data_IF_977024198160
#
_entry.id   IF_977024198160
#
_cell.length_a   1.000
_cell.length_b   1.000
_cell.length_c   1.000
_cell.angle_alpha   90.00
_cell.angle_beta   90.00
_cell.angle_gamma   90.00
#
_symmetry.space_group_name_H-M   'P 1'
#
loop_
_entity.id
_entity.type
_entity.pdbx_description
1 polymer ?
#
# COMPACT_ATOMS: atom_id res chain seq x y z
N UNK A 1 -2.43 4.41 14.63
CA UNK A 1 -3.90 4.27 14.84
C UNK A 1 -4.62 2.89 14.63
N UNK A 2 -5.48 2.37 15.49
CA UNK A 2 -6.22 1.14 14.86
C UNK A 2 -7.53 1.71 14.03
N UNK A 3 -7.58 1.02 13.18
CA UNK A 3 -9.02 1.36 12.33
C UNK A 3 -9.80 0.14 12.37
N UNK A 4 -10.93 0.26 12.51
CA UNK A 4 -12.26 -0.70 12.22
C UNK A 4 -12.71 -0.23 11.37
N UNK A 5 -13.02 -1.52 10.49
CA UNK A 5 -14.25 -1.55 9.65
C UNK A 5 -15.13 -2.43 9.70
N UNK A 6 -16.58 -2.24 9.56
CA UNK A 6 -17.72 -3.06 9.83
C UNK A 6 -18.25 -3.39 8.32
N UNK A 7 -18.09 -5.36 8.36
CA UNK A 7 -18.38 -5.48 6.87
C UNK A 7 -19.76 -6.52 7.46
N UNK A 8 -20.20 -6.54 5.95
CA UNK A 8 -21.55 -7.47 5.89
C UNK A 8 -21.25 -8.33 5.24
N UNK A 9 -21.24 -9.78 5.39
CA UNK A 9 -21.66 -11.29 4.49
C UNK A 9 -22.56 -11.01 3.38
N UNK A 10 -22.18 -11.02 1.81
CA UNK A 10 -23.44 -11.22 0.67
C UNK A 10 -23.14 -12.54 0.20
N UNK A 11 -24.70 -12.51 0.40
CA UNK A 11 -24.98 -14.11 -1.29
C UNK A 11 -24.55 -13.80 -2.36
N UNK A 12 -25.64 -12.39 -2.43
CA UNK A 12 -25.25 -12.11 -4.03
C UNK A 12 -24.58 -11.68 -4.31
N UNK A 13 -24.41 -12.24 -5.83
CA UNK A 13 -22.73 -12.16 -6.45
C UNK A 13 -22.88 -11.53 -7.88
N UNK A 14 -22.36 -11.06 -8.93
CA UNK A 14 -22.37 -10.76 -10.25
C UNK A 14 -22.09 -8.93 -10.56
N UNK A 15 -22.33 -8.40 -11.30
CA UNK A 15 -22.25 -8.10 -12.09
C UNK A 15 -23.93 -6.38 -11.51
N UNK A 16 -24.57 -7.00 -11.77
CA UNK A 16 -26.08 -6.27 -11.02
C UNK A 16 -26.27 -6.34 -9.89
N UNK A 17 -25.82 -7.04 -9.48
CA UNK A 17 -25.86 -7.06 -7.70
C UNK A 17 -24.89 -5.66 -7.26
N UNK A 18 -23.94 -6.07 -7.54
CA UNK A 18 -22.45 -5.20 -7.03
C UNK A 18 -22.83 -3.45 -7.47
N UNK A 19 -23.83 -3.27 -8.47
CA UNK A 19 -23.69 -2.10 -9.00
C UNK A 19 -25.42 -2.06 -8.19
N UNK A 20 -26.55 -2.52 -7.93
CA UNK A 20 -26.90 -2.12 -6.48
C UNK A 20 -26.27 -1.94 -5.59
N UNK A 21 -25.78 -2.51 -4.82
CA UNK A 21 -24.86 -2.13 -3.60
C UNK A 21 -24.13 -0.76 -3.63
N UNK A 22 -23.64 -0.34 -4.83
CA UNK A 22 -22.69 0.94 -4.77
C UNK A 22 -23.94 1.59 -5.06
N UNK A 23 -24.77 1.83 -5.46
CA UNK A 23 -26.25 3.05 -5.77
C UNK A 23 -26.49 2.84 -4.00
N UNK A 24 -26.32 2.39 -2.98
CA UNK A 24 -26.76 2.07 -1.72
C UNK A 24 -25.83 2.69 -0.47
N UNK A 25 -24.76 2.98 -1.47
CA UNK A 25 -23.62 3.42 -0.59
C UNK A 25 -22.62 2.60 0.01
N UNK A 26 -22.32 1.31 -0.80
CA UNK A 26 -21.89 0.15 -0.02
C UNK A 26 -20.73 -0.68 -1.11
N UNK A 27 -19.61 -0.72 -1.14
CA UNK A 27 -18.56 -1.37 -1.26
C UNK A 27 -18.26 -2.81 -1.47
N UNK A 28 -18.51 -3.57 -2.94
CA UNK A 28 -18.29 -4.79 -2.46
C UNK A 28 -16.73 -5.03 -2.21
N UNK A 29 -16.46 -5.93 -1.10
CA UNK A 29 -15.10 -6.32 -0.72
C UNK A 29 -15.26 -7.64 -0.88
N UNK A 30 -13.80 -8.07 -0.73
CA UNK A 30 -13.57 -9.49 -0.99
C UNK A 30 -12.34 -9.93 0.69
N UNK A 31 -12.87 -10.94 1.55
CA UNK A 31 -11.65 -11.43 2.45
C UNK A 31 -10.94 -12.69 2.30
N UNK A 32 -10.10 -12.98 2.64
CA UNK A 32 -9.59 -14.13 2.02
C UNK A 32 -8.16 -14.29 3.12
N UNK A 33 -7.38 -15.31 3.12
CA UNK A 33 -6.29 -16.14 4.03
C UNK A 33 -6.54 -16.86 5.06
N UNK A 34 -5.88 -17.28 6.12
CA UNK A 34 -5.73 -17.85 6.88
C UNK A 34 -6.30 -19.08 7.11
N UNK A 35 -6.05 -19.57 5.39
CA UNK A 35 -6.90 -20.76 4.92
C UNK A 35 -8.19 -21.45 5.18
N UNK A 36 -9.12 -19.95 5.33
CA UNK A 36 -10.05 -20.21 5.09
C UNK A 36 -10.68 -19.27 3.74
N UNK A 37 -11.63 -20.21 3.00
CA UNK A 37 -12.35 -19.84 1.98
C UNK A 37 -12.39 -17.85 1.42
N UNK A 38 -12.81 -17.90 0.15
CA UNK A 38 -12.83 -16.18 -0.18
C UNK A 38 -13.97 -15.69 0.55
N UNK A 39 -14.26 -15.06 1.21
CA UNK A 39 -15.67 -14.71 2.13
C UNK A 39 -16.24 -12.87 1.27
N UNK A 40 -17.28 -13.33 0.32
CA UNK A 40 -18.08 -11.66 -0.49
C UNK A 40 -18.57 -11.35 0.74
N UNK A 41 -18.16 -9.94 0.95
CA UNK A 41 -18.50 -9.20 1.79
C UNK A 41 -18.91 -7.56 1.57
N UNK A 42 -19.53 -6.61 1.96
CA UNK A 42 -20.04 -5.57 1.79
C UNK A 42 -19.26 -4.81 3.06
N UNK A 43 -19.16 -3.50 2.16
CA UNK A 43 -18.48 -2.46 3.96
C UNK A 43 -18.95 -1.31 3.61
N UNK A 44 -18.79 0.00 4.34
CA UNK A 44 -19.66 1.09 4.08
C UNK A 44 -18.35 2.27 3.50
N UNK A 45 -18.96 2.42 1.81
CA UNK A 45 -18.24 3.16 1.15
C UNK A 45 -17.54 4.52 1.65
N UNK A 46 -18.10 5.34 2.92
CA UNK A 46 -18.10 6.52 3.23
C UNK A 46 -17.05 6.33 3.67
N UNK A 47 -16.84 5.23 5.14
CA UNK A 47 -15.81 5.09 6.23
C UNK A 47 -14.60 4.69 5.15
N UNK A 48 -14.51 3.48 4.09
CA UNK A 48 -13.53 3.22 3.80
C UNK A 48 -12.43 4.64 2.64
N UNK A 49 -13.39 4.93 1.81
CA UNK A 49 -13.39 6.21 1.15
C UNK A 49 -12.40 7.14 1.83
N UNK A 50 -12.76 7.79 2.76
CA UNK A 50 -11.65 8.96 4.00
C UNK A 50 -10.56 7.69 4.75
N UNK A 51 -11.04 6.28 5.01
CA UNK A 51 -9.70 5.49 5.36
C UNK A 51 -8.81 5.77 4.76
N UNK A 52 -9.09 4.88 3.32
CA UNK A 52 -8.20 5.36 1.98
C UNK A 52 -7.06 6.53 1.58
N UNK A 53 -7.45 7.64 1.48
CA UNK A 53 -7.11 8.82 1.69
C UNK A 53 -5.81 8.89 2.57
N UNK A 54 -5.56 7.84 3.70
CA UNK A 54 -4.53 7.99 4.65
C UNK A 54 -3.65 6.89 4.37
N UNK A 55 -1.92 7.28 4.19
CA UNK A 55 -1.23 6.35 4.04
C UNK A 55 -1.32 5.24 4.92
N UNK A 56 -1.48 5.97 5.91
CA UNK A 56 -1.32 4.54 7.25
C UNK A 56 -2.29 3.63 7.03
N UNK A 57 -3.25 3.84 6.57
CA UNK A 57 -4.51 3.16 6.09
C UNK A 57 -3.71 1.71 5.23
N UNK A 58 -3.12 2.07 4.37
CA UNK A 58 -2.17 0.72 3.55
C UNK A 58 -1.80 -0.11 3.92
N UNK A 59 -0.85 0.20 5.01
CA UNK A 59 -0.03 -0.29 5.94
C UNK A 59 -0.35 -0.88 7.23
N UNK A 60 -1.43 -0.10 7.96
CA UNK A 60 -2.11 -0.78 8.98
C UNK A 60 -2.78 -1.95 9.15
N UNK A 61 -2.50 -2.57 10.18
CA UNK A 61 -3.95 -3.75 10.65
C UNK A 61 -5.21 -3.52 10.86
N UNK A 62 -5.64 -3.79 10.22
CA UNK A 62 -7.57 -3.46 10.27
C UNK A 62 -7.97 -4.42 10.97
N UNK A 63 -8.70 -3.79 11.57
CA UNK A 63 -10.25 -4.56 12.77
C UNK A 63 -11.17 -4.65 11.81
N UNK A 64 -11.47 -5.66 10.98
CA UNK A 64 -12.93 -6.12 10.27
C UNK A 64 -13.28 -6.94 11.05
N UNK A 65 -14.71 -6.26 11.39
CA UNK A 65 -15.91 -6.86 12.06
C UNK A 65 -17.06 -7.27 11.40
N UNK A 66 -16.95 -8.98 11.05
CA UNK A 66 -17.33 -9.93 10.32
C UNK A 66 -18.19 -11.00 10.89
N UNK A 67 -19.76 -10.49 10.96
CA UNK A 67 -20.92 -11.64 11.90
C UNK A 67 -20.31 -11.38 13.31
N UNK A 68 -20.22 -10.38 14.07
CA UNK A 68 -19.87 -10.09 15.11
C UNK A 68 -18.67 -10.89 15.88
N UNK A 69 -17.54 -11.27 14.84
CA UNK A 69 -16.05 -11.60 14.98
C UNK A 69 -15.25 -10.84 14.61
N UNK A 70 -14.10 -9.98 15.19
CA UNK A 70 -13.07 -9.59 14.69
C UNK A 70 -12.12 -10.03 13.83
N UNK A 71 -11.80 -9.65 12.85
CA UNK A 71 -10.41 -10.18 12.42
C UNK A 71 -9.37 -9.02 11.60
N UNK A 72 -8.14 -9.52 12.20
CA UNK A 72 -7.00 -8.53 11.89
C UNK A 72 -6.74 -8.77 10.01
N UNK A 73 -6.81 -7.48 9.63
CA UNK A 73 -6.84 -7.84 8.32
C UNK A 73 -5.65 -6.64 7.90
N UNK A 74 -5.57 -6.52 6.59
CA UNK A 74 -4.49 -6.14 6.03
C UNK A 74 -5.47 -5.17 4.43
N UNK A 75 -5.10 -4.10 3.66
CA UNK A 75 -5.52 -3.76 3.02
C UNK A 75 -4.59 -4.54 1.95
N UNK A 76 -5.16 -5.69 0.58
CA UNK A 76 -4.09 -6.09 -0.10
C UNK A 76 -4.53 -5.43 -1.84
N UNK A 77 -5.50 -4.93 -1.81
CA UNK A 77 -5.73 -4.30 -3.03
C UNK A 77 -6.63 -3.70 -3.42
N UNK A 78 -7.20 -2.07 -3.84
CA UNK A 78 -8.80 -1.54 -4.00
C UNK A 78 -8.51 -1.15 -5.27
N UNK A 79 -9.55 -1.03 -5.89
CA UNK A 79 -10.15 -0.62 -7.55
C UNK A 79 -11.04 1.06 -7.11
N UNK A 80 -10.57 2.20 -7.27
CA UNK A 80 -10.52 3.36 -7.69
C UNK A 80 -11.70 4.10 -8.48
N UNK A 81 -12.55 4.18 -8.94
CA UNK A 81 -13.50 4.47 -10.16
C UNK A 81 -12.20 5.95 -10.93
N UNK A 82 -12.23 5.47 -12.32
CA UNK A 82 -11.13 6.24 -13.14
C UNK A 82 -11.67 7.92 -12.60
N UNK A 83 -12.91 8.23 -12.95
CA UNK A 83 -13.60 9.86 -13.19
C UNK A 83 -14.22 9.89 -11.61
N UNK A 84 -14.75 9.24 -11.16
CA UNK A 84 -15.50 9.36 -9.85
C UNK A 84 -14.66 9.36 -8.90
N UNK A 85 -15.06 9.86 -7.57
CA UNK A 85 -14.05 9.36 -6.40
C UNK A 85 -14.77 8.60 -5.26
N UNK A 86 -14.95 7.32 -6.06
CA UNK A 86 -15.86 6.08 -5.51
C UNK A 86 -15.04 4.93 -5.90
N UNK A 87 -14.51 4.41 -4.47
CA UNK A 87 -14.35 3.07 -4.28
C UNK A 87 -15.00 1.81 -5.35
N UNK A 88 -14.35 0.90 -5.96
CA UNK A 88 -15.16 0.09 -6.58
C UNK A 88 -15.30 -1.02 -6.35
N UNK A 89 -13.82 -1.66 -5.52
CA UNK A 89 -13.38 -3.04 -4.37
C UNK A 89 -12.54 -2.62 -3.99
N UNK A 90 -12.57 -3.26 -3.03
CA UNK A 90 -11.50 -3.45 -1.74
C UNK A 90 -11.30 -4.66 -1.39
N UNK A 91 -10.28 -5.64 -1.67
CA UNK A 91 -9.60 -6.71 -1.08
C UNK A 91 -8.42 -6.37 0.59
N UNK A 92 -9.47 -7.06 1.28
CA UNK A 92 -8.92 -7.50 2.66
C UNK A 92 -8.22 -9.07 2.70
N UNK A 93 -6.98 -9.49 3.05
CA UNK A 93 -6.08 -10.57 3.51
C UNK A 93 -5.81 -10.80 4.91
N UNK A 94 -6.50 -11.58 5.67
CA UNK A 94 -6.43 -11.89 7.17
C UNK A 94 -4.90 -11.86 7.28
N UNK A 95 -4.75 -11.33 8.49
CA UNK A 95 -2.85 -11.62 8.86
C UNK A 95 -3.04 -12.55 10.25
N UNK A 96 -2.05 -13.44 9.91
CA UNK A 96 -1.97 -14.78 10.97
C UNK A 96 -0.75 -14.29 11.88
N UNK A 97 -0.96 -14.16 12.70
CA UNK A 97 0.59 -13.64 13.85
C UNK A 97 1.41 -14.94 13.57
N UNK A 98 2.58 -14.48 13.39
CA UNK A 98 3.96 -15.03 12.92
C UNK A 98 3.90 -15.88 10.91
N UNK A 99 3.39 -15.57 10.17
CA UNK A 99 3.68 -15.65 8.95
C UNK A 99 3.74 -14.20 8.47
N UNK A 100 5.03 -14.35 7.76
CA UNK A 100 5.39 -13.39 6.84
C UNK A 100 4.27 -12.50 5.86
N UNK A 101 4.14 -11.26 5.78
CA UNK A 101 3.08 -11.39 4.95
C UNK A 101 3.88 -10.08 3.83
N UNK A 102 3.21 -10.09 2.71
CA UNK A 102 3.62 -9.26 1.78
C UNK A 102 2.84 -7.97 1.75
N UNK A 103 3.28 -7.06 1.79
CA UNK A 103 2.97 -5.34 1.69
C UNK A 103 3.41 -4.66 0.57
N UNK A 104 2.93 -3.37 0.50
CA UNK A 104 3.05 -2.63 -0.55
C UNK A 104 3.35 -1.45 0.27
N UNK A 105 4.92 -0.95 -0.02
CA UNK A 105 5.05 0.28 1.52
C UNK A 105 5.24 1.97 0.57
N UNK A 106 4.94 2.88 0.83
CA UNK A 106 5.19 4.11 0.30
C UNK A 106 6.77 4.09 0.38
N UNK A 107 7.30 5.02 -0.56
CA UNK A 107 8.47 5.41 -0.61
C UNK A 107 8.67 6.39 -0.93
N UNK A 108 9.43 7.14 0.34
CA UNK A 108 9.49 8.77 0.72
C UNK A 108 11.36 9.26 0.70
N UNK A 109 11.61 10.06 -0.07
CA UNK A 109 12.58 10.56 -0.03
C UNK A 109 12.93 11.88 0.65
N UNK A 110 13.89 11.48 1.17
CA UNK A 110 14.36 12.79 2.30
C UNK A 110 15.97 13.60 1.63
N UNK A 111 16.08 14.35 2.61
CA UNK A 111 17.25 15.23 2.17
C UNK A 111 17.51 15.66 0.90
N UNK A 112 16.21 15.60 -0.03
CA UNK A 112 17.00 16.25 -1.31
C UNK A 112 17.34 17.45 -1.92
N UNK A 113 16.86 18.13 -1.21
CA UNK A 113 17.42 19.56 -0.87
C UNK A 113 18.92 19.86 -0.16
N UNK A 114 19.58 19.29 0.43
CA UNK A 114 20.96 18.58 1.23
C UNK A 114 21.96 18.18 -0.14
N UNK A 115 21.18 17.75 -1.38
CA UNK A 115 21.91 16.88 -2.11
C UNK A 115 22.44 17.78 -2.83
N UNK A 116 24.06 17.17 -3.19
CA UNK A 116 24.74 18.34 -4.08
C UNK A 116 24.25 18.21 -5.60
N UNK A 117 23.32 17.32 -6.32
CA UNK A 117 22.66 17.24 -7.13
C UNK A 117 22.03 18.74 -7.28
N UNK A 118 20.82 18.71 -6.45
CA UNK A 118 19.78 19.82 -6.24
C UNK A 118 20.59 21.26 -6.36
N UNK A 119 21.80 21.41 -5.08
CA UNK A 119 22.26 22.43 -5.06
C UNK A 119 23.38 23.00 -6.18
N UNK A 120 24.02 22.21 -6.67
CA UNK A 120 25.15 22.70 -7.42
C UNK A 120 24.54 22.78 -8.94
N UNK A 121 23.65 21.71 -9.66
CA UNK A 121 23.63 20.91 -10.59
C UNK A 121 22.48 21.66 -10.80
N UNK A 122 21.51 21.81 -9.93
CA UNK A 122 19.61 22.60 -10.55
C UNK A 122 19.00 21.01 -11.21
N UNK A 123 19.55 19.86 -10.39
CA UNK A 123 19.22 18.56 -10.97
C UNK A 123 17.50 18.58 -9.90
N UNK A 124 16.73 17.36 -10.45
CA UNK A 124 15.55 17.34 -10.06
C UNK A 124 15.78 15.54 -9.81
N UNK A 125 15.28 14.87 -8.46
CA UNK A 125 15.05 13.48 -8.04
C UNK A 125 13.68 13.32 -8.43
N UNK A 126 13.49 12.48 -9.43
CA UNK A 126 12.33 11.42 -10.14
C UNK A 126 12.19 10.45 -9.72
N UNK A 127 11.48 9.96 -8.99
CA UNK A 127 10.65 8.76 -8.52
C UNK A 127 10.36 7.99 -9.44
N UNK A 128 11.02 7.24 -10.22
CA UNK A 128 10.47 5.98 -10.85
C UNK A 128 9.20 5.09 -10.44
N UNK A 129 9.29 4.60 -9.15
CA UNK A 129 8.18 3.82 -7.87
C UNK A 129 7.92 4.33 -7.17
N UNK A 130 6.65 4.66 -6.32
CA UNK A 130 5.97 5.83 -5.53
C UNK A 130 6.11 4.48 -4.12
N UNK A 131 6.08 3.16 -4.31
CA UNK A 131 6.21 1.96 -3.19
C UNK A 131 6.99 0.45 -3.86
N UNK A 132 7.25 0.17 -2.76
CA UNK A 132 8.13 -1.29 -2.90
C UNK A 132 7.30 -2.03 -1.83
N UNK A 133 7.28 -3.11 -3.16
CA UNK A 133 6.72 -4.72 -2.12
C UNK A 133 8.11 -5.75 -1.06
N UNK A 134 7.22 -5.73 0.01
CA UNK A 134 7.89 -5.96 0.83
C UNK A 134 7.71 -6.85 1.34
N UNK A 135 8.26 -8.04 2.05
CA UNK A 135 8.00 -9.07 3.09
C UNK A 135 8.39 -8.70 4.85
N UNK A 136 7.64 -8.95 5.60
CA UNK A 136 7.73 -8.32 6.39
C UNK A 136 6.56 -9.17 7.77
N UNK A 137 7.26 -9.18 8.95
CA UNK A 137 6.44 -9.46 9.98
C UNK A 137 4.80 -8.94 9.97
N UNK A 138 3.99 -9.20 10.36
CA UNK A 138 2.42 -8.24 10.96
C UNK A 138 3.03 -7.81 12.41
N UNK A 139 3.70 -7.75 12.96
CA UNK A 139 4.19 -7.26 14.41
C UNK A 139 4.78 -5.72 14.33
N UNK A 140 5.60 -5.47 12.88
CA UNK A 140 6.58 -4.91 13.18
C UNK A 140 6.50 -4.48 11.10
N UNK A 141 5.36 -2.85 11.05
CA UNK A 141 5.05 -3.14 9.90
C UNK A 141 5.59 -1.61 9.94
N UNK A 142 6.18 -1.28 9.50
CA UNK A 142 6.74 0.73 9.42
C UNK A 142 5.62 1.28 8.10
N UNK A 143 5.32 2.56 8.54
CA UNK A 143 4.38 3.34 7.61
C UNK A 143 5.16 4.09 6.58
N UNK A 144 6.34 3.62 6.21
CA UNK A 144 6.99 4.65 5.18
C UNK A 144 8.57 3.90 4.92
N UNK A 145 8.82 3.51 3.83
CA UNK A 145 10.17 3.11 3.82
C UNK A 145 11.00 4.73 3.38
N UNK A 146 12.29 4.98 3.97
CA UNK A 146 13.31 6.16 3.45
C UNK A 146 14.16 6.09 2.49
N UNK A 147 13.89 6.76 1.75
CA UNK A 147 15.45 6.81 0.54
C UNK A 147 16.09 8.04 1.14
N UNK A 148 17.10 8.14 1.01
CA UNK A 148 18.24 8.87 1.58
C UNK A 148 18.70 9.68 0.08
N UNK A 149 18.71 10.96 -0.30
CA UNK A 149 19.13 11.55 -1.23
C UNK A 149 20.00 12.56 -0.93
N UNK A 150 20.93 12.17 0.28
CA UNK A 150 21.87 13.29 0.88
C UNK A 150 22.93 13.30 -0.52
N UNK A 151 23.53 12.13 -1.07
CA UNK A 151 25.34 12.04 -1.40
C UNK A 151 24.41 12.12 -2.61
N UNK A 152 24.18 12.44 -3.65
CA UNK A 152 23.20 11.89 -5.13
C UNK A 152 24.02 12.79 -5.84
N UNK A 153 24.48 12.39 -7.04
CA UNK A 153 25.54 13.40 -7.99
C UNK A 153 23.99 13.18 -9.16
N UNK A 154 23.97 14.17 -9.88
CA UNK A 154 23.29 14.22 -10.93
C UNK A 154 23.07 12.99 -12.27
N UNK A 155 22.34 12.57 -12.81
CA UNK A 155 22.68 11.45 -13.59
C UNK A 155 22.66 10.27 -13.09
N UNK A 156 22.98 10.09 -11.44
CA UNK A 156 22.77 9.00 -10.72
C UNK A 156 21.39 8.13 -10.54
N UNK A 157 21.34 6.81 -11.01
CA UNK A 157 20.01 6.14 -10.51
C UNK A 157 19.96 5.50 -9.36
N UNK A 158 19.04 5.03 -8.26
CA UNK A 158 19.09 4.68 -7.21
C UNK A 158 18.18 3.75 -7.38
N UNK A 159 18.64 2.52 -6.58
CA UNK A 159 17.84 1.22 -6.86
C UNK A 159 17.50 1.05 -5.60
N UNK A 160 17.07 -0.61 -5.31
CA UNK A 160 15.93 -0.94 -4.33
C UNK A 160 16.98 -1.12 -3.39
N UNK A 161 18.60 -1.06 -3.52
CA UNK A 161 19.53 -1.69 -2.70
C UNK A 161 19.40 -0.48 -1.89
N UNK A 162 19.59 0.66 -2.28
CA UNK A 162 19.88 2.44 -1.55
C UNK A 162 18.82 2.65 -0.54
N UNK A 163 17.72 1.83 -0.47
CA UNK A 163 16.39 2.15 0.67
C UNK A 163 17.36 1.49 2.08
N UNK A 164 16.78 2.47 2.71
CA UNK A 164 16.82 2.05 4.54
C UNK A 164 15.79 1.19 4.85
N UNK A 165 16.01 -0.22 4.91
CA UNK A 165 15.36 -1.09 5.09
C UNK A 165 14.95 -1.42 6.82
N UNK A 166 13.78 -0.86 7.66
CA UNK A 166 13.76 -1.50 9.22
C UNK A 166 14.44 -2.60 9.30
N UNK A 167 14.69 -3.39 10.58
CA UNK A 167 14.97 -4.69 10.58
C UNK A 167 13.89 -5.98 10.73
N UNK A 168 13.71 -6.84 10.17
CA UNK A 168 12.87 -7.88 9.71
C UNK A 168 11.89 -7.30 8.44
N UNK A 169 12.33 -6.46 7.65
CA UNK A 169 11.90 -5.94 6.38
C UNK A 169 12.72 -6.11 5.25
N UNK A 170 12.43 -7.34 4.16
CA UNK A 170 13.11 -7.64 3.02
C UNK A 170 12.29 -6.78 1.86
N UNK A 171 12.63 -6.38 0.84
CA UNK A 171 12.00 -6.47 -0.47
C UNK A 171 11.71 -7.66 -0.77
N UNK A 172 11.14 -8.10 -1.89
CA UNK A 172 10.49 -9.32 -2.37
C UNK A 172 11.54 -9.26 -3.60
N UNK A 173 11.78 -8.15 -4.53
CA UNK A 173 13.08 -7.78 -5.68
C UNK A 173 14.03 -7.89 -5.49
N UNK A 174 14.75 -7.67 -4.07
CA UNK A 174 16.09 -7.90 -3.81
C UNK A 174 15.69 -9.33 -3.47
N UNK A 175 14.97 -10.06 -3.12
CA UNK A 175 14.96 -11.81 -2.89
C UNK A 175 15.20 -12.22 -3.83
N UNK A 176 14.54 -11.64 -5.04
CA UNK A 176 14.21 -12.61 -6.40
C UNK A 176 15.84 -11.90 -7.29
N UNK A 177 16.81 -11.51 -6.63
CA UNK A 177 18.04 -10.71 -7.30
C UNK A 177 17.78 -9.52 -7.95
N UNK A 178 16.71 -9.28 -8.25
CA UNK A 178 15.76 -8.03 -8.85
C UNK A 178 16.37 -6.84 -8.64
N UNK A 179 17.46 -5.91 -8.60
CA UNK A 179 17.48 -4.68 -8.43
C UNK A 179 16.96 -3.77 -9.22
N UNK A 180 15.75 -3.63 -8.85
CA UNK A 180 15.20 -2.29 -9.89
C UNK A 180 15.74 -1.02 -9.10
N UNK A 181 15.68 -0.32 -10.23
CA UNK A 181 15.77 1.23 -10.08
C UNK A 181 14.58 1.86 -9.61
N UNK A 182 14.71 2.78 -8.63
CA UNK A 182 13.47 3.01 -7.76
C UNK A 182 13.47 4.78 -8.14
N UNK A 183 14.46 5.16 -8.26
CA UNK A 183 14.68 6.96 -8.61
C UNK A 183 15.66 7.42 -9.57
N UNK A 184 15.60 8.10 -10.68
CA UNK A 184 16.69 9.24 -11.31
C UNK A 184 17.20 10.53 -11.09
N UNK A 185 17.94 10.89 -10.88
CA UNK A 185 18.37 12.04 -10.60
C UNK A 185 19.00 13.03 -12.01
N UNK A 186 17.74 13.73 -12.52
CA UNK A 186 17.88 14.29 -13.85
C UNK A 186 18.11 15.87 -13.72
N UNK A 187 18.99 16.18 -14.52
CA UNK A 187 19.79 17.28 -14.61
C UNK A 187 18.44 18.39 -15.22
N UNK A 188 17.98 19.75 -14.97
CA UNK A 188 17.39 20.84 -15.21
C UNK A 188 17.36 20.78 -16.98
N UNK A 189 16.80 20.42 -17.55
CA UNK A 189 17.41 20.74 -19.36
C UNK A 189 17.58 21.95 -19.44
N UNK A 190 18.54 22.80 -20.03
CA UNK A 190 18.78 24.20 -20.06
C UNK A 190 17.45 24.34 -21.44
#
# INVERSE_FOLDING_TARGET
MSFKIEAQVREEQGTGASRRLRREGRVPAVVYGAGSDATAVSVDHKTVFFALQKEEFHTAIIKLALNGKEHDVIVRDFQMHPVRREVRHIDFQIVEAGKPIKIRLPLHVVNTEKSQAVKLQNSRVALLSTSVEVLLDPKHIPSELVLDCEKVVAGDVLHLSDIQYPEGVESTSLRRGANLAVATVTAAGK
#
